data_IF_738118634869
#
_entry.id   IF_738118634869
#
_cell.length_a   1.000
_cell.length_b   1.000
_cell.length_c   1.000
_cell.angle_alpha   90.00
_cell.angle_beta   90.00
_cell.angle_gamma   90.00
#
_symmetry.space_group_name_H-M   'P 1'
#
loop_
_entity.id
_entity.type
_entity.pdbx_description
1 polymer ?
#
# COMPACT_ATOMS: atom_id res chain seq x y z
N UNK A 1 -5.71 13.03 -22.84
CA UNK A 1 -5.34 12.89 -21.60
C UNK A 1 -6.04 11.28 -21.36
N UNK A 2 -5.36 10.55 -20.12
CA UNK A 2 -6.14 9.15 -20.48
C UNK A 2 -6.30 9.10 -19.07
N UNK A 3 -7.36 8.89 -19.03
CA UNK A 3 -8.24 8.50 -17.50
C UNK A 3 -8.25 7.12 -17.07
N UNK A 4 -8.27 7.21 -15.24
CA UNK A 4 -8.31 6.13 -14.82
C UNK A 4 -9.04 5.84 -13.71
N UNK A 5 -9.58 4.31 -13.85
CA UNK A 5 -10.41 4.47 -12.29
C UNK A 5 -9.64 4.38 -10.95
N UNK A 6 -9.59 5.31 -10.10
CA UNK A 6 -8.85 5.33 -8.97
C UNK A 6 -9.95 4.51 -7.96
N UNK A 7 -9.47 4.18 -7.28
CA UNK A 7 -9.87 3.26 -5.99
C UNK A 7 -9.18 3.50 -4.49
N UNK A 8 -9.74 3.69 -3.53
CA UNK A 8 -9.36 4.12 -1.98
C UNK A 8 -9.67 2.40 -1.59
N UNK A 9 -9.08 1.83 -0.75
CA UNK A 9 -9.73 0.95 0.04
C UNK A 9 -8.74 0.65 1.21
N UNK A 10 -9.52 0.81 2.14
CA UNK A 10 -8.82 0.95 3.94
C UNK A 10 -9.37 -0.45 5.01
N UNK A 11 -8.59 -0.54 5.69
CA UNK A 11 -9.12 -1.26 7.36
C UNK A 11 -9.56 -0.56 8.17
N UNK A 12 -10.41 -0.59 8.42
CA UNK A 12 -11.25 0.11 9.77
C UNK A 12 -10.39 -0.22 10.79
N UNK A 13 -10.61 0.44 12.29
CA UNK A 13 -10.04 0.16 13.67
C UNK A 13 -10.78 -0.64 13.95
N UNK A 14 -11.86 -2.00 13.29
CA UNK A 14 -11.97 -2.93 13.93
C UNK A 14 -11.51 -4.19 13.04
N UNK A 15 -10.62 -3.54 12.11
CA UNK A 15 -9.88 -4.38 11.57
C UNK A 15 -10.77 -5.30 10.03
N UNK A 16 -11.74 -4.46 9.68
CA UNK A 16 -12.73 -5.01 8.34
C UNK A 16 -11.97 -3.94 7.54
N UNK A 17 -12.11 -4.62 6.23
CA UNK A 17 -11.91 -4.03 4.88
C UNK A 17 -12.48 -3.30 4.26
N UNK A 18 -12.89 -2.23 3.81
CA UNK A 18 -13.59 -1.21 3.02
C UNK A 18 -13.47 -0.53 1.88
N UNK A 19 -13.87 -0.65 1.23
CA UNK A 19 -13.80 0.49 -0.43
C UNK A 19 -14.17 1.83 0.69
N UNK A 20 -13.32 2.67 0.62
CA UNK A 20 -13.33 3.96 0.97
C UNK A 20 -13.83 4.95 0.18
N UNK A 21 -13.38 4.65 -1.12
CA UNK A 21 -14.08 5.07 -2.34
C UNK A 21 -13.73 5.18 -4.00
N UNK A 22 -14.25 5.77 -4.68
CA UNK A 22 -13.37 5.23 -6.18
C UNK A 22 -14.33 6.48 -6.94
N UNK A 23 -13.50 6.67 -8.22
CA UNK A 23 -13.67 8.14 -9.11
C UNK A 23 -13.19 7.76 -10.30
N UNK A 24 -13.62 8.45 -11.06
CA UNK A 24 -13.13 8.77 -12.93
C UNK A 24 -12.55 9.62 -12.83
N UNK A 25 -10.75 9.87 -13.48
CA UNK A 25 -10.65 11.03 -13.38
C UNK A 25 -9.51 10.99 -13.79
N UNK A 26 -8.06 12.19 -14.26
CA UNK A 26 -6.89 12.25 -14.65
C UNK A 26 -5.96 11.61 -13.53
N UNK A 27 -5.73 10.74 -14.10
CA UNK A 27 -4.35 9.84 -12.73
C UNK A 27 -3.24 11.03 -12.33
N UNK A 28 -2.79 11.54 -13.31
CA UNK A 28 -2.00 12.61 -13.01
C UNK A 28 -1.94 13.66 -12.26
N UNK A 29 -3.15 14.16 -12.61
CA UNK A 29 -3.43 15.86 -11.53
C UNK A 29 -3.40 15.45 -10.40
N UNK A 30 -2.60 16.45 -9.67
CA UNK A 30 -2.50 16.61 -8.11
C UNK A 30 -4.17 17.25 -7.75
N UNK A 31 -4.50 18.09 -8.38
CA UNK A 31 -5.75 19.02 -8.29
C UNK A 31 -7.07 17.76 -7.84
N UNK A 32 -6.99 16.85 -9.40
CA UNK A 32 -7.90 15.88 -9.13
C UNK A 32 -7.50 14.73 -7.49
N UNK A 33 -6.66 14.09 -7.28
CA UNK A 33 -5.90 13.57 -6.11
C UNK A 33 -6.19 14.72 -5.15
N UNK A 34 -6.65 15.51 -4.94
CA UNK A 34 -6.36 16.39 -3.66
C UNK A 34 -8.04 16.53 -3.30
N UNK A 35 -8.48 16.75 -4.72
CA UNK A 35 -10.21 16.98 -4.46
C UNK A 35 -10.82 15.23 -4.27
N UNK A 36 -9.93 14.44 -4.46
CA UNK A 36 -10.51 12.84 -4.35
C UNK A 36 -10.37 12.62 -2.84
N UNK A 37 -9.48 12.68 -1.83
CA UNK A 37 -8.93 12.81 -0.90
C UNK A 37 -10.04 13.44 0.55
N UNK A 38 -10.24 14.92 -0.58
CA UNK A 38 -11.02 15.94 0.65
C UNK A 38 -12.12 15.32 0.48
N UNK A 39 -13.02 14.72 -1.01
CA UNK A 39 -14.24 13.78 -0.67
C UNK A 39 -14.18 12.74 0.32
N UNK A 40 -13.16 12.19 0.54
CA UNK A 40 -13.20 10.86 1.64
C UNK A 40 -13.30 11.63 2.91
N UNK A 41 -12.27 12.61 3.28
CA UNK A 41 -12.39 13.34 4.36
C UNK A 41 -13.95 13.82 5.06
N UNK A 42 -14.56 14.54 3.84
CA UNK A 42 -15.41 15.36 4.42
C UNK A 42 -16.73 13.99 4.90
N UNK A 43 -17.01 12.63 4.13
CA UNK A 43 -17.79 11.59 4.24
C UNK A 43 -17.19 10.86 5.43
N UNK A 44 -16.40 11.46 6.43
CA UNK A 44 -15.63 11.22 7.63
C UNK A 44 -15.29 10.60 7.96
N UNK A 45 -13.77 10.09 6.84
CA UNK A 45 -12.37 9.59 7.21
C UNK A 45 -11.85 10.84 7.76
N UNK A 46 -11.49 9.58 8.85
CA UNK A 46 -10.13 10.32 10.11
C UNK A 46 -9.77 9.50 10.47
N UNK A 47 -8.94 9.61 11.44
CA UNK A 47 -7.81 9.00 12.20
C UNK A 47 -6.70 7.53 11.16
N UNK A 48 -6.49 8.04 10.27
CA UNK A 48 -5.64 7.21 8.99
C UNK A 48 -4.00 7.14 9.40
N UNK A 49 -3.60 6.17 10.03
CA UNK A 49 -2.10 6.11 10.40
C UNK A 49 -1.24 5.67 9.66
N UNK A 50 -1.90 5.06 8.15
CA UNK A 50 -0.92 4.77 6.72
C UNK A 50 -1.95 4.79 5.84
N UNK A 51 -1.11 5.29 4.73
CA UNK A 51 -1.28 5.84 3.34
C UNK A 51 -0.37 5.08 2.67
N UNK A 52 -1.08 3.61 1.81
CA UNK A 52 0.17 3.21 0.97
C UNK A 52 -0.43 3.30 -0.53
N UNK A 53 0.44 3.80 -1.43
CA UNK A 53 0.39 4.57 -2.87
C UNK A 53 1.39 4.10 -3.55
N UNK A 54 1.49 4.65 -4.74
CA UNK A 54 2.57 4.32 -5.65
C UNK A 54 3.30 5.91 -5.58
N UNK A 55 4.58 6.53 -6.64
CA UNK A 55 5.15 7.72 -6.25
C UNK A 55 4.93 8.77 -7.07
N UNK A 56 3.68 8.73 -7.54
CA UNK A 56 3.09 9.50 -8.21
C UNK A 56 3.21 11.16 -7.78
N UNK A 57 3.53 12.11 -7.96
CA UNK A 57 4.10 13.10 -7.22
C UNK A 57 2.75 13.82 -6.80
N UNK A 58 1.88 14.22 -7.43
CA UNK A 58 0.33 14.52 -7.34
C UNK A 58 -0.53 13.86 -6.38
N UNK A 59 -0.13 12.91 -6.07
CA UNK A 59 -0.45 11.80 -4.76
C UNK A 59 0.24 12.08 -3.55
N UNK A 60 1.36 12.31 -3.84
CA UNK A 60 1.82 12.38 -2.45
C UNK A 60 1.76 13.97 -1.88
N UNK A 61 1.50 14.80 -3.14
CA UNK A 61 1.55 15.87 -2.09
C UNK A 61 0.25 15.93 -1.52
N UNK A 62 -0.98 15.16 -2.61
CA UNK A 62 -2.35 15.21 -1.93
C UNK A 62 -2.39 14.61 -0.77
N UNK A 63 -1.62 13.66 -0.44
CA UNK A 63 -1.73 12.93 1.01
C UNK A 63 -1.50 13.89 2.02
N UNK A 64 -0.08 14.25 1.97
CA UNK A 64 0.82 15.12 2.93
C UNK A 64 -0.62 16.88 2.94
N UNK A 65 -0.99 16.88 2.35
CA UNK A 65 -1.83 18.21 2.23
C UNK A 65 -3.01 17.93 3.22
N UNK A 66 -3.85 16.92 2.88
CA UNK A 66 -5.51 16.10 3.42
C UNK A 66 -5.42 15.54 4.62
N UNK A 67 -4.46 14.36 4.73
CA UNK A 67 -4.21 13.32 5.35
C UNK A 67 -3.30 13.30 7.10
N UNK A 68 -3.19 14.76 7.17
CA UNK A 68 -2.58 14.84 8.59
C UNK A 68 -1.82 14.07 9.22
N UNK A 69 -0.72 13.94 9.76
CA UNK A 69 0.00 12.79 10.67
C UNK A 69 -0.11 11.24 10.44
N UNK A 70 -0.80 10.97 9.24
CA UNK A 70 -0.77 9.66 8.63
C UNK A 70 0.79 9.75 8.21
N UNK A 71 1.24 8.28 8.43
CA UNK A 71 2.95 7.79 7.99
C UNK A 71 2.45 7.35 6.57
N UNK A 72 3.24 7.49 5.38
CA UNK A 72 3.38 7.13 3.85
C UNK A 72 3.89 6.50 3.70
N UNK A 73 3.73 5.20 2.62
CA UNK A 73 4.75 4.10 2.11
C UNK A 73 4.58 3.96 1.00
N UNK A 74 5.29 3.99 0.14
CA UNK A 74 5.37 3.53 -0.77
C UNK A 74 4.99 2.30 -1.56
N UNK A 75 4.10 1.88 -2.72
CA UNK A 75 4.01 0.68 -2.86
C UNK A 75 5.12 -0.47 -3.42
N UNK A 76 5.66 -1.67 -2.89
CA UNK A 76 6.52 -2.13 -3.04
C UNK A 76 6.94 -2.39 -4.38
N UNK A 77 5.83 -3.00 -4.94
CA UNK A 77 5.49 -3.73 -6.25
C UNK A 77 5.77 -2.69 -7.52
N UNK A 78 5.33 -0.87 -7.25
CA UNK A 78 5.60 -0.06 -8.20
C UNK A 78 7.43 0.20 -8.11
N UNK A 79 7.45 0.34 -6.57
CA UNK A 79 9.34 0.76 -6.30
C UNK A 79 9.88 -0.38 -7.10
N UNK A 80 9.82 -1.60 -6.99
CA UNK A 80 10.58 -2.68 -7.28
C UNK A 80 10.60 -2.72 -8.87
N UNK A 81 8.99 -2.41 -9.28
CA UNK A 81 9.02 -2.12 -11.04
C UNK A 81 9.94 -0.62 -11.81
N UNK A 82 10.34 0.26 -11.34
CA UNK A 82 11.08 1.27 -10.92
C UNK A 82 12.19 0.58 -11.02
N UNK A 83 12.91 0.15 -9.66
CA UNK A 83 13.67 -0.34 -9.58
C UNK A 83 14.33 -1.24 -11.21
N UNK A 84 13.72 -2.17 -11.64
CA UNK A 84 13.72 -2.77 -12.33
C UNK A 84 14.11 -2.60 -13.69
N UNK A 85 13.29 -1.75 -13.84
CA UNK A 85 13.50 -0.81 -15.24
C UNK A 85 14.86 -0.12 -15.59
N UNK A 86 15.75 -0.15 -14.30
CA UNK A 86 17.13 0.42 -14.31
C UNK A 86 18.20 -0.63 -14.87
N UNK A 87 18.02 -1.95 -14.85
CA UNK A 87 19.02 -2.87 -14.35
C UNK A 87 18.62 -3.66 -15.61
N UNK A 88 19.63 -4.27 -16.04
CA UNK A 88 19.97 -5.35 -16.96
C UNK A 88 19.44 -6.45 -17.37
N UNK A 89 18.46 -7.33 -17.87
CA UNK A 89 17.51 -8.33 -18.23
C UNK A 89 18.21 -8.98 -17.21
N UNK A 90 19.18 -9.29 -17.33
CA UNK A 90 20.53 -10.50 -16.96
C UNK A 90 20.17 -10.81 -15.65
N UNK A 91 20.41 -9.53 -14.95
CA UNK A 91 20.57 -9.39 -13.37
C UNK A 91 19.31 -9.09 -12.71
N UNK A 92 18.23 -8.68 -13.18
CA UNK A 92 17.31 -8.40 -13.11
C UNK A 92 16.30 -9.24 -11.62
N UNK A 93 16.52 -10.68 -11.99
CA UNK A 93 15.97 -11.38 -10.82
C UNK A 93 17.06 -11.84 -9.71
N UNK A 94 18.55 -11.53 -9.86
CA UNK A 94 18.69 -11.15 -8.51
C UNK A 94 18.74 -10.14 -8.26
N UNK A 95 18.91 -8.69 -8.57
CA UNK A 95 18.30 -7.49 -8.16
C UNK A 95 17.03 -7.67 -7.52
N UNK A 96 16.03 -8.57 -8.03
CA UNK A 96 14.50 -8.29 -7.37
C UNK A 96 14.88 -9.52 -6.21
N UNK A 97 15.87 -9.98 -5.85
CA UNK A 97 15.82 -11.40 -4.54
C UNK A 97 16.34 -10.42 -3.20
N UNK A 98 17.60 -9.92 -3.94
CA UNK A 98 17.94 -9.21 -3.19
C UNK A 98 17.45 -7.99 -2.45
N UNK A 99 16.37 -7.22 -3.25
CA UNK A 99 15.77 -6.05 -2.74
C UNK A 99 14.77 -6.40 -2.09
N UNK A 100 14.03 -8.19 -2.03
CA UNK A 100 12.68 -8.53 -1.25
C UNK A 100 13.43 -8.92 0.17
N UNK A 101 14.29 -9.42 0.43
CA UNK A 101 15.12 -9.60 1.71
C UNK A 101 14.81 -8.56 2.72
N UNK A 102 14.74 -6.90 2.02
CA UNK A 102 14.11 -5.51 3.10
C UNK A 102 13.40 -5.80 3.97
N UNK A 103 12.45 -6.75 3.47
CA UNK A 103 11.14 -6.68 3.88
C UNK A 103 10.84 -8.45 5.03
N UNK A 104 11.95 -8.68 4.54
CA UNK A 104 11.69 -10.18 5.00
C UNK A 104 12.67 -10.39 6.42
N UNK A 105 12.44 -9.29 7.48
CA UNK A 105 13.58 -9.01 8.51
C UNK A 105 12.21 -9.42 9.71
N UNK A 106 13.47 -9.86 10.76
CA UNK A 106 12.58 -9.66 12.08
C UNK A 106 11.76 -8.45 12.66
N UNK A 107 12.45 -7.49 12.32
CA UNK A 107 11.99 -6.33 13.46
C UNK A 107 12.48 -5.14 12.56
N UNK A 108 12.09 -3.96 13.13
CA UNK A 108 12.16 -2.55 12.69
C UNK A 108 13.92 -1.76 12.31
N UNK A 109 14.32 -2.41 13.07
CA UNK A 109 16.02 -2.44 12.65
C UNK A 109 16.92 -3.27 11.89
N UNK A 110 16.56 -4.30 12.13
CA UNK A 110 17.07 -4.86 10.84
C UNK A 110 16.10 -4.70 9.32
N UNK A 111 15.39 -4.76 9.11
CA UNK A 111 14.91 -3.72 8.11
C UNK A 111 15.77 -2.73 7.59
N UNK A 112 15.58 -1.48 8.55
CA UNK A 112 16.87 -0.72 8.18
C UNK A 112 18.38 -0.96 7.47
N UNK A 113 18.59 -1.80 8.72
CA UNK A 113 20.01 -2.34 7.74
C UNK A 113 20.21 -3.19 6.61
N UNK A 114 19.45 -4.51 6.43
CA UNK A 114 19.08 -4.90 5.25
C UNK A 114 18.87 -3.99 4.16
N UNK A 115 18.12 -2.46 4.29
CA UNK A 115 18.34 -1.72 3.27
C UNK A 115 19.57 -1.19 2.46
N UNK A 116 20.16 -0.79 4.05
CA UNK A 116 21.48 -0.06 3.10
C UNK A 116 22.90 -1.34 2.83
N UNK A 117 22.20 -2.55 3.51
CA UNK A 117 23.19 -3.27 2.97
C UNK A 117 23.31 -3.78 1.83
N UNK A 118 21.95 -4.17 0.97
CA UNK A 118 21.79 -4.03 -0.07
C UNK A 118 21.65 -2.91 -1.01
N UNK A 119 21.36 -1.62 -0.71
CA UNK A 119 21.98 -0.62 -1.29
C UNK A 119 23.48 -0.99 -1.74
N UNK A 120 24.12 -0.80 -0.42
CA UNK A 120 25.67 -0.80 -1.14
C UNK A 120 26.19 -2.36 -1.93
N UNK A 121 25.48 -3.01 -1.65
CA UNK A 121 26.03 -4.20 -2.15
C UNK A 121 25.93 -4.02 -3.85
N UNK A 122 24.59 -3.47 -4.52
CA UNK A 122 24.00 -3.48 -5.46
C UNK A 122 24.51 -2.24 -6.40
N UNK A 123 25.15 -0.79 -5.55
CA UNK A 123 25.83 0.44 -5.41
C UNK A 123 26.82 -0.15 -6.58
N UNK A 124 27.56 -0.80 -6.30
CA UNK A 124 28.88 -1.71 -7.25
C UNK A 124 28.69 -1.45 -8.25
N UNK A 125 28.30 -2.06 -8.62
CA UNK A 125 27.62 -2.41 -10.00
C UNK A 125 26.75 -1.48 -11.02
N UNK A 126 25.69 -0.99 -10.20
CA UNK A 126 24.06 -0.13 -10.27
C UNK A 126 24.21 0.78 -9.45
N UNK A 127 24.87 2.08 -9.63
CA UNK A 127 24.93 3.31 -8.65
C UNK A 127 23.42 3.89 -8.79
N UNK A 128 22.93 4.11 -10.00
CA UNK A 128 21.31 4.32 -9.71
C UNK A 128 20.64 3.62 -9.19
N UNK A 129 20.42 2.34 -8.91
CA UNK A 129 19.77 1.56 -7.87
C UNK A 129 20.40 1.63 -6.57
N UNK A 130 21.33 2.42 -6.23
CA UNK A 130 21.91 2.74 -4.82
C UNK A 130 21.24 3.96 -4.58
N UNK A 131 21.04 4.89 -5.35
CA UNK A 131 20.38 6.10 -5.25
C UNK A 131 19.21 5.88 -5.16
N UNK A 132 18.24 5.18 -5.50
CA UNK A 132 16.65 4.61 -5.81
C UNK A 132 16.33 4.10 -4.34
N UNK A 133 16.99 3.40 -3.96
CA UNK A 133 16.89 2.79 -2.72
C UNK A 133 17.38 3.41 -1.45
N UNK A 134 18.42 4.43 -1.56
CA UNK A 134 18.87 5.86 -0.27
C UNK A 134 17.52 6.22 -0.47
N UNK A 135 17.07 7.27 -1.36
CA UNK A 135 16.22 8.06 -1.53
C UNK A 135 14.69 7.55 -1.36
N UNK A 136 14.19 6.72 -1.45
CA UNK A 136 13.04 5.96 -1.08
C UNK A 136 12.73 5.38 0.26
N UNK A 137 13.83 5.32 1.23
CA UNK A 137 14.29 4.54 2.50
C UNK A 137 13.18 4.50 3.24
N UNK A 138 12.93 5.81 3.82
CA UNK A 138 11.45 5.88 4.68
C UNK A 138 10.29 5.50 4.11
N UNK A 139 10.27 5.67 2.72
CA UNK A 139 8.66 5.65 2.19
C UNK A 139 8.95 3.96 1.60
N UNK A 140 9.86 3.27 1.62
CA UNK A 140 9.64 1.38 1.32
C UNK A 140 9.74 0.73 2.84
N UNK A 141 10.49 1.33 3.43
CA UNK A 141 10.21 1.26 5.29
C UNK A 141 9.56 1.40 5.78
N UNK A 142 8.60 2.46 5.69
CA UNK A 142 7.33 2.90 6.97
C UNK A 142 6.90 1.60 7.69
N UNK A 143 6.24 0.34 6.84
CA UNK A 143 5.63 -0.37 7.52
C UNK A 143 6.36 -0.93 9.09
N UNK A 144 7.40 -0.75 9.06
CA UNK A 144 8.15 -1.46 9.84
C UNK A 144 7.91 -0.52 11.31
N UNK A 145 7.33 0.13 11.35
CA UNK A 145 6.85 1.28 12.44
C UNK A 145 5.64 0.54 12.74
N UNK A 146 5.19 -0.32 12.40
CA UNK A 146 3.61 -0.52 12.20
C UNK A 146 4.21 -2.07 13.24
N UNK A 147 3.17 -2.89 13.53
CA UNK A 147 3.63 -3.99 15.36
C UNK A 147 3.96 -5.29 13.31
N UNK A 148 4.84 -6.15 13.65
CA UNK A 148 5.73 -6.93 12.82
C UNK A 148 4.02 -7.82 12.38
N UNK A 149 3.17 -8.08 13.09
CA UNK A 149 2.03 -9.06 12.43
C UNK A 149 1.34 -8.22 11.70
N UNK A 150 1.21 -6.78 11.63
CA UNK A 150 0.59 -6.16 10.52
C UNK A 150 1.44 -5.92 8.72
N UNK A 151 2.88 -6.59 9.25
CA UNK A 151 3.70 -6.37 8.23
C UNK A 151 3.16 -6.99 6.62
N UNK A 152 2.93 -8.15 7.05
CA UNK A 152 2.63 -9.03 6.04
C UNK A 152 1.42 -8.55 4.82
N UNK A 153 0.72 -7.89 5.94
CA UNK A 153 -0.68 -7.23 5.18
C UNK A 153 -0.27 -5.82 4.40
N UNK A 154 0.43 -4.85 4.80
CA UNK A 154 0.89 -3.67 4.79
C UNK A 154 1.70 -3.84 3.35
N UNK A 155 2.71 -4.33 3.21
CA UNK A 155 3.45 -4.77 1.71
C UNK A 155 2.69 -5.53 0.97
N UNK A 156 1.67 -6.08 1.58
CA UNK A 156 1.21 -7.20 0.14
C UNK A 156 -0.10 -6.29 -0.78
N UNK A 157 0.16 -6.64 -1.93
CA UNK A 157 -1.02 -6.01 -3.42
C UNK A 157 -1.80 -6.85 -3.54
N UNK A 158 -1.34 -8.10 -3.15
CA UNK A 158 -2.44 -9.11 -3.65
C UNK A 158 -4.11 -8.65 -3.42
N UNK A 159 -4.04 -8.31 -2.22
CA UNK A 159 -5.86 -7.73 -2.04
C UNK A 159 -6.30 -6.76 -3.09
N UNK A 160 -5.41 -5.79 -3.15
CA UNK A 160 -5.35 -4.79 -4.39
C UNK A 160 -5.89 -5.22 -6.05
N UNK A 161 -4.77 -5.86 -6.20
CA UNK A 161 -4.31 -6.55 -7.29
C UNK A 161 -5.99 -7.85 -7.91
N UNK A 162 -6.22 -8.36 -6.62
CA UNK A 162 -7.75 -9.17 -7.00
C UNK A 162 -8.67 -8.17 -7.50
N UNK A 163 -8.86 -7.37 -6.29
CA UNK A 163 -10.06 -6.18 -6.69
C UNK A 163 -9.62 -5.66 -7.99
N UNK A 164 -8.85 -5.43 -8.05
CA UNK A 164 -8.28 -4.73 -10.19
C UNK A 164 -8.72 -5.26 -10.75
N UNK A 165 -8.38 -6.71 -10.51
CA UNK A 165 -8.65 -7.93 -11.90
C UNK A 165 -10.04 -8.04 -11.97
N UNK A 166 -10.77 -7.86 -11.12
CA UNK A 166 -12.51 -8.07 -10.86
C UNK A 166 -13.04 -7.03 -11.39
N UNK A 167 -12.73 -5.64 -11.67
CA UNK A 167 -13.00 -4.55 -12.22
C UNK A 167 -12.34 -5.25 -13.60
N UNK A 168 -11.19 -4.96 -13.97
CA UNK A 168 -10.74 -5.32 -15.08
C UNK A 168 -11.49 -6.61 -15.90
N UNK A 169 -12.08 -7.38 -15.37
CA UNK A 169 -12.72 -8.52 -16.24
C UNK A 169 -14.51 -8.38 -16.16
N UNK A 170 -14.80 -7.26 -15.87
CA UNK A 170 -15.90 -6.64 -16.02
C UNK A 170 -16.21 -5.25 -17.44
N UNK A 171 -14.90 -4.77 -17.11
CA UNK A 171 -14.40 -3.17 -17.79
C UNK A 171 -13.86 -4.10 -19.39
N UNK A 172 -13.34 -5.16 -19.28
CA UNK A 172 -12.48 -5.43 -20.71
C UNK A 172 -13.70 -6.06 -21.58
N UNK A 173 -14.61 -6.58 -21.30
CA UNK A 173 -16.02 -7.00 -21.85
C UNK A 173 -16.89 -5.84 -22.68
N UNK A 174 -16.43 -4.73 -22.00
CA UNK A 174 -17.29 -3.33 -22.63
C UNK A 174 -16.17 -2.95 -23.88
N UNK A 175 -14.72 -3.11 -23.46
CA UNK A 175 -14.15 -2.07 -24.37
C UNK A 175 -13.84 -0.48 -23.99
N UNK A 176 -14.86 0.04 -24.52
CA UNK A 176 -14.95 1.35 -25.20
C UNK A 176 -16.10 1.84 -24.38
N UNK A 177 -16.43 2.78 -23.35
CA UNK A 177 -17.24 3.44 -22.36
C UNK A 177 -17.81 4.81 -23.38
N UNK A 178 -19.22 4.76 -23.20
CA UNK A 178 -20.05 6.24 -23.97
C UNK A 178 -19.34 7.52 -23.02
N UNK A 179 -18.58 7.22 -21.86
CA UNK A 179 -18.92 8.26 -20.93
C UNK A 179 -17.83 7.85 -19.87
N UNK A 180 -17.56 8.43 -18.91
CA UNK A 180 -16.91 8.49 -17.66
C UNK A 180 -17.78 7.86 -16.31
N UNK A 181 -19.38 8.84 -16.28
CA UNK A 181 -20.15 7.66 -15.84
C UNK A 181 -20.67 6.30 -15.78
N UNK A 182 -20.45 6.15 -16.92
CA UNK A 182 -20.71 4.63 -17.27
C UNK A 182 -19.82 3.78 -17.33
N UNK A 183 -18.75 4.08 -17.10
CA UNK A 183 -17.33 3.24 -16.22
C UNK A 183 -17.49 3.61 -15.12
N UNK A 184 -18.22 4.54 -14.60
CA UNK A 184 -17.99 4.72 -13.21
C UNK A 184 -19.06 3.70 -12.25
N UNK A 185 -19.72 3.51 -12.85
CA UNK A 185 -21.17 2.63 -12.25
C UNK A 185 -21.15 0.72 -12.35
N UNK A 186 -20.34 0.76 -13.45
CA UNK A 186 -19.78 -0.58 -13.80
C UNK A 186 -18.34 -1.10 -12.89
N UNK A 187 -17.53 0.17 -12.68
CA UNK A 187 -16.86 -0.42 -11.47
C UNK A 187 -17.37 -0.31 -10.31
N UNK A 188 -18.09 0.47 -9.68
CA UNK A 188 -18.81 1.01 -8.84
C UNK A 188 -19.60 -0.32 -8.54
N UNK A 189 -20.62 -1.10 -9.28
CA UNK A 189 -21.29 -2.12 -8.71
C UNK A 189 -20.32 -2.97 -8.32
N UNK A 190 -19.19 -3.68 -8.95
CA UNK A 190 -17.98 -4.48 -8.85
C UNK A 190 -17.30 -3.95 -7.18
N UNK A 191 -17.41 -3.18 -6.89
CA UNK A 191 -16.45 -2.38 -6.13
C UNK A 191 -17.47 -2.29 -4.69
N UNK A 192 -18.96 -2.21 -4.80
CA UNK A 192 -19.89 -2.32 -3.87
C UNK A 192 -20.24 -3.98 -3.82
N UNK A 193 -20.30 -4.76 -4.27
CA UNK A 193 -20.44 -6.49 -4.41
C UNK A 193 -18.90 -6.64 -3.96
N UNK A 194 -17.75 -6.40 -3.73
CA UNK A 194 -16.15 -7.33 -3.00
C UNK A 194 -16.67 -6.05 -1.47
N UNK A 195 -16.98 -5.17 -1.24
CA UNK A 195 -17.53 -4.54 0.11
C UNK A 195 -18.21 -5.26 0.71
N UNK A 196 -19.49 -5.36 0.14
CA UNK A 196 -20.35 -6.02 1.00
C UNK A 196 -19.94 -7.48 1.63
N UNK A 197 -18.91 -8.52 0.60
CA UNK A 197 -18.68 -9.42 0.81
C UNK A 197 -17.13 -9.24 2.19
N UNK A 198 -16.68 -8.38 2.38
CA UNK A 198 -15.90 -7.87 3.30
C UNK A 198 -16.19 -7.55 4.53
N UNK A 199 -17.82 -6.84 4.19
CA UNK A 199 -18.79 -6.70 5.52
C UNK A 199 -19.52 -7.59 6.73
N UNK A 200 -19.87 -9.17 5.49
CA UNK A 200 -20.29 -9.75 6.32
C UNK A 200 -19.39 -11.41 6.20
N UNK A 201 -18.13 -11.21 6.22
CA UNK A 201 -16.88 -11.60 5.99
C UNK A 201 -16.76 -11.85 7.72
N UNK A 202 -17.17 -13.14 8.62
CA UNK A 202 -15.86 -13.53 10.13
C UNK A 202 -15.07 -13.03 10.16
N UNK A 203 -14.27 -13.02 9.62
CA UNK A 203 -12.80 -13.11 9.68
C UNK A 203 -12.24 -11.41 8.96
N UNK A 204 -12.07 -11.03 10.18
CA UNK A 204 -11.32 -9.56 9.99
C UNK A 204 -10.04 -9.55 9.51
N UNK A 205 -9.30 -8.62 8.28
CA UNK A 205 -8.17 -8.74 7.81
C UNK A 205 -7.45 -8.15 8.90
N UNK A 206 -7.43 -7.47 9.74
CA UNK A 206 -6.13 -7.36 11.01
C UNK A 206 -7.42 -7.60 11.84
N UNK A 207 -6.73 -8.57 13.25
CA UNK A 207 -7.53 -9.01 14.11
C UNK A 207 -7.50 -7.94 15.20
N UNK A 208 -8.70 -7.64 16.06
CA UNK A 208 -8.54 -6.48 17.18
C UNK A 208 -7.46 -6.75 17.89
N UNK A 209 -6.75 -8.14 18.61
CA UNK A 209 -5.56 -8.42 19.36
C UNK A 209 -4.34 -7.85 18.50
N UNK A 210 -4.36 -7.74 17.31
CA UNK A 210 -3.27 -7.43 16.88
C UNK A 210 -3.50 -5.53 16.38
N UNK A 211 -4.80 -5.03 16.28
CA UNK A 211 -4.71 -4.31 16.42
C UNK A 211 -4.99 -3.20 17.73
N UNK A 212 -4.98 -3.47 18.63
CA UNK A 212 -4.66 -2.97 20.30
C UNK A 212 -3.18 -2.65 19.88
N UNK A 213 -2.16 -3.55 19.74
CA UNK A 213 -0.94 -3.07 19.46
C UNK A 213 -0.49 -1.84 18.98
N UNK A 214 -1.27 -0.76 18.19
CA UNK A 214 -1.53 0.12 17.66
C UNK A 214 -1.28 1.01 18.51
N UNK A 215 -2.44 0.89 19.33
CA UNK A 215 -2.38 2.37 20.46
C UNK A 215 -1.39 2.19 21.64
N UNK A 216 -0.64 0.79 21.72
CA UNK A 216 0.55 0.64 23.27
C UNK A 216 1.81 2.04 22.59
N UNK A 217 1.62 2.10 21.16
CA UNK A 217 3.34 2.82 20.70
C UNK A 217 3.39 4.18 21.43
N UNK A 218 2.12 4.46 21.73
CA UNK A 218 1.25 6.14 22.22
C UNK A 218 1.73 6.88 23.87
N UNK A 219 1.69 5.26 24.95
CA UNK A 219 1.53 4.90 26.28
C UNK A 219 2.67 4.43 26.89
N UNK A 220 3.31 3.66 26.49
CA UNK A 220 4.55 3.18 27.45
C UNK A 220 5.58 2.41 26.65
N UNK A 221 6.99 2.98 26.74
CA UNK A 221 7.99 2.04 26.44
C UNK A 221 8.11 0.69 26.75
N UNK A 222 8.58 -0.07 25.72
CA UNK A 222 8.89 -1.57 26.48
C UNK A 222 8.10 -2.31 27.58
N UNK A 223 7.22 -3.34 27.33
CA UNK A 223 7.41 -4.79 27.70
C UNK A 223 7.08 -6.14 26.81
N UNK A 224 8.07 -6.72 26.42
CA UNK A 224 8.08 -7.59 25.40
C UNK A 224 7.39 -8.40 26.00
N UNK A 225 6.51 -8.56 25.31
CA UNK A 225 4.95 -10.03 25.08
C UNK A 225 5.66 -11.47 24.28
N UNK A 226 6.09 -12.32 25.44
CA UNK A 226 6.85 -13.56 25.12
C UNK A 226 5.28 -14.22 23.94
N UNK A 227 5.78 -14.54 22.73
CA UNK A 227 4.23 -15.41 21.62
C UNK A 227 5.28 -16.38 22.50
N UNK A 228 3.44 -17.11 22.68
CA UNK A 228 3.29 -18.86 23.22
C UNK A 228 3.53 -19.59 22.12
N UNK A 229 4.23 -20.60 22.73
CA UNK A 229 4.65 -21.31 21.56
C UNK A 229 3.33 -22.45 21.28
N UNK A 230 2.59 -22.42 20.61
CA UNK A 230 1.93 -23.63 20.33
C UNK A 230 1.39 -22.98 18.92
N UNK A 231 2.20 -23.64 18.01
CA UNK A 231 1.48 -24.67 16.46
C UNK A 231 2.97 -25.21 16.20
N UNK A 232 2.94 -26.22 16.67
CA UNK A 232 3.65 -27.72 15.80
C UNK A 232 2.18 -28.71 15.94
N UNK A 233 1.47 -28.89 15.17
CA UNK A 233 0.59 -30.30 14.89
C UNK A 233 -0.36 -29.58 13.37
#
# INVERSE_FOLDING_TARGET
MSQAVVIATGVAADGRREVLGFEVGDSEDGAFWTAFLRSLKSRGLSGVQLVISDAHTGLRAAIEAVLLGAARQRCRVHFLRNVLAQVPKGSAEMVAAAVRTVFAQPDAEHVREQLDTIAGMLGRQLPKVETMLRNAADDITAFADFPVPHWKKIWSTNPLERLNKEVKRRTDVVGVFPNPAALLRLAGSVLVEAHDEWQVADKRYLSETTLALLNRSNDQPDQHVAVPAALTA
#
